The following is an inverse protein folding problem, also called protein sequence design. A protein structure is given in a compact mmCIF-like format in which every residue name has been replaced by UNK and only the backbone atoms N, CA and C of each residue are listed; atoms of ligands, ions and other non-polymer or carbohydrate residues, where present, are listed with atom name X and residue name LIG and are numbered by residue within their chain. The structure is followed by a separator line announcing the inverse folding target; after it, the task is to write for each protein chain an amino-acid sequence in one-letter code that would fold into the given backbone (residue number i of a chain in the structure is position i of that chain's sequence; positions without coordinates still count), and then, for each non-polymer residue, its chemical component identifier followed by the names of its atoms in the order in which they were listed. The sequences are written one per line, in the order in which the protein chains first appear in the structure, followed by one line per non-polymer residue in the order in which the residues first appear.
data_IF_129455219925
#
_entry.id   IF_129455219925
#
_cell.length_a   1.000
_cell.length_b   1.000
_cell.length_c   1.000
_cell.angle_alpha   90.00
_cell.angle_beta   90.00
_cell.angle_gamma   90.00
#
_symmetry.space_group_name_H-M   'P 1'
#
loop_
_entity.id
_entity.type
_entity.pdbx_description
1 polymer ?
#
# COMPACT_ATOMS: atom_id res chain seq x y z
N UNK A 1 -18.06 14.79 2.93
CA UNK A 1 -16.46 15.62 2.33
C UNK A 1 -15.31 14.52 2.86
N UNK A 2 -14.47 14.49 1.79
CA UNK A 2 -13.61 13.48 2.29
C UNK A 2 -12.25 13.71 2.60
N UNK A 3 -11.26 13.09 3.12
CA UNK A 3 -9.96 13.25 3.11
C UNK A 3 -9.32 13.01 2.13
N UNK A 4 -7.61 13.41 2.16
CA UNK A 4 -6.23 12.20 1.13
C UNK A 4 -5.48 12.67 1.76
N UNK A 5 -4.17 11.70 1.25
CA UNK A 5 -3.25 11.76 2.25
C UNK A 5 -2.52 11.69 0.85
N UNK A 6 -1.33 12.30 0.94
CA UNK A 6 -0.49 12.26 -0.30
C UNK A 6 0.95 12.06 -0.05
N UNK A 7 1.87 11.41 -0.12
CA UNK A 7 3.45 11.90 0.31
C UNK A 7 4.12 10.52 -1.30
N UNK A 8 5.29 11.33 -0.93
CA UNK A 8 6.58 10.54 -1.88
C UNK A 8 7.52 9.87 -1.19
N UNK A 9 8.36 8.98 -1.75
CA UNK A 9 9.29 8.41 -1.07
C UNK A 9 10.16 7.82 -2.08
N UNK A 10 11.60 8.02 -1.55
CA UNK A 10 12.57 7.17 -2.85
C UNK A 10 13.11 6.49 -2.43
N UNK A 11 12.96 5.70 -3.26
CA UNK A 11 12.84 3.63 -3.32
C UNK A 11 14.35 3.73 -4.06
N UNK A 12 15.52 2.53 -3.12
CA UNK A 12 16.36 2.38 -4.23
C UNK A 12 16.57 0.94 -4.83
N UNK A 13 15.58 1.51 -5.69
CA UNK A 13 15.26 -0.04 -6.45
C UNK A 13 14.80 -0.05 -8.02
N UNK A 14 14.79 -0.51 -9.10
CA UNK A 14 14.52 0.30 -10.48
C UNK A 14 12.92 0.03 -10.05
N UNK A 15 12.05 0.73 -11.57
CA UNK A 15 10.52 0.54 -10.84
C UNK A 15 10.18 -1.01 -11.16
N UNK A 16 10.77 -1.94 -12.22
CA UNK A 16 10.11 -3.03 -12.52
C UNK A 16 10.18 -3.92 -10.74
N UNK A 17 10.74 -3.55 -10.21
CA UNK A 17 11.36 -4.18 -8.89
C UNK A 17 10.29 -3.68 -7.73
N UNK A 18 9.90 -2.34 -7.70
CA UNK A 18 8.96 -1.24 -6.78
C UNK A 18 7.84 -2.52 -7.37
N UNK A 19 7.58 -2.18 -8.70
CA UNK A 19 6.17 -2.95 -8.99
C UNK A 19 5.97 -4.13 -8.80
N UNK A 20 6.79 -5.04 -8.62
CA UNK A 20 6.63 -6.02 -7.99
C UNK A 20 6.51 -6.49 -6.24
N UNK A 21 6.72 -5.60 -6.22
CA UNK A 21 6.30 -5.57 -4.79
C UNK A 21 4.50 -4.70 -4.41
N UNK A 22 4.16 -4.64 -5.47
CA UNK A 22 2.98 -4.06 -5.17
C UNK A 22 1.99 -5.30 -5.91
N UNK A 23 2.62 -6.24 -6.52
CA UNK A 23 1.51 -7.27 -7.52
C UNK A 23 1.95 -8.33 -7.31
N UNK A 24 3.07 -8.87 -6.89
CA UNK A 24 3.22 -10.41 -6.17
C UNK A 24 3.36 -10.62 -4.71
N UNK A 25 2.49 -11.56 -4.41
CA UNK A 25 2.10 -11.65 -3.30
C UNK A 25 3.19 -11.62 -2.30
N UNK A 26 4.14 -12.97 -2.91
CA UNK A 26 5.19 -12.79 -1.77
C UNK A 26 6.28 -11.63 -1.52
N UNK A 27 6.31 -10.71 -2.50
CA UNK A 27 7.03 -9.89 -2.60
C UNK A 27 5.99 -8.28 -1.68
N UNK A 28 4.61 -8.05 -1.70
CA UNK A 28 4.47 -7.12 -0.59
C UNK A 28 4.14 -7.75 0.36
N UNK A 29 4.17 -8.82 0.82
CA UNK A 29 3.89 -9.48 2.52
C UNK A 29 5.21 -9.20 3.29
N UNK A 30 6.25 -8.94 2.25
CA UNK A 30 7.66 -8.39 3.04
C UNK A 30 7.88 -7.31 3.45
N UNK A 31 6.72 -6.05 3.48
CA UNK A 31 6.71 -4.93 3.81
C UNK A 31 5.16 -4.36 4.09
N UNK A 32 4.40 -5.25 3.74
CA UNK A 32 2.81 -4.83 4.07
C UNK A 32 1.92 -6.18 4.39
N UNK A 33 1.48 -6.59 5.72
CA UNK A 33 0.75 -7.34 5.87
C UNK A 33 1.29 -8.88 5.98
N UNK A 34 0.17 -9.67 6.57
CA UNK A 34 1.01 -11.15 6.43
C UNK A 34 0.23 -12.13 5.37
N UNK A 35 -0.78 -11.55 4.52
CA UNK A 35 -1.33 -12.37 3.92
C UNK A 35 -1.83 -11.60 2.82
N UNK A 36 -1.89 -12.27 1.29
CA UNK A 36 -2.31 -11.48 0.57
C UNK A 36 -2.83 -12.29 -0.87
N UNK A 37 -3.79 -11.80 -1.62
CA UNK A 37 -4.14 -12.12 -3.02
C UNK A 37 -4.46 -11.73 -3.52
N UNK A 38 -3.55 -11.28 -4.48
CA UNK A 38 -3.88 -10.30 -5.51
C UNK A 38 -3.52 -11.23 -7.26
N UNK A 39 -4.57 -10.23 -7.47
CA UNK A 39 -4.50 -10.73 -9.24
C UNK A 39 -4.23 -9.25 -9.70
N UNK A 40 -3.65 -9.05 -10.54
CA UNK A 40 -3.02 -7.72 -10.82
C UNK A 40 -3.76 -7.58 -12.96
N UNK A 41 -4.61 -7.31 -12.92
CA UNK A 41 -5.23 -7.05 -14.11
C UNK A 41 -6.85 -6.29 -13.66
N UNK A 42 -7.11 -5.44 -14.46
CA UNK A 42 -8.30 -4.61 -13.82
C UNK A 42 -9.39 -5.28 -13.46
N UNK A 43 -9.90 -5.15 -12.61
CA UNK A 43 -11.04 -5.81 -11.51
C UNK A 43 -10.56 -6.74 -10.85
N UNK A 44 -9.40 -7.17 -11.07
CA UNK A 44 -8.70 -8.29 -10.20
C UNK A 44 -8.55 -7.68 -8.95
N UNK A 45 -8.53 -9.07 -7.68
CA UNK A 45 -8.71 -8.89 -6.67
C UNK A 45 -7.26 -8.30 -5.98
N UNK A 46 -7.67 -7.41 -5.03
CA UNK A 46 -6.21 -6.58 -4.10
C UNK A 46 -6.74 -6.90 -2.87
N UNK A 47 -6.65 -7.69 -2.27
CA UNK A 47 -7.11 -8.25 -0.75
C UNK A 47 -5.25 -8.49 0.01
N UNK A 48 -5.27 -7.90 1.18
CA UNK A 48 -4.38 -8.59 2.42
C UNK A 48 -4.73 -7.71 3.53
N UNK A 49 -4.33 -9.04 4.26
CA UNK A 49 -4.48 -9.24 5.80
C UNK A 49 -3.46 -8.52 6.57
N UNK A 50 -3.73 -7.34 7.10
CA UNK A 50 -2.77 -6.59 7.57
C UNK A 50 -2.82 -6.55 9.18
N UNK A 51 -2.20 -7.33 10.02
CA UNK A 51 -1.91 -6.99 11.47
C UNK A 51 -3.77 -7.51 11.84
N UNK A 52 -4.08 -8.29 11.44
CA UNK A 52 -5.80 -8.87 11.85
C UNK A 52 -6.70 -7.81 10.98
N UNK A 53 -6.60 -6.87 10.11
CA UNK A 53 -6.61 -6.08 9.77
C UNK A 53 -7.06 -6.74 8.03
N UNK A 54 -8.45 -6.86 7.68
CA UNK A 54 -8.71 -7.51 5.90
C UNK A 54 -9.09 -6.25 5.42
N UNK A 55 -8.25 -5.82 4.88
CA UNK A 55 -8.28 -5.09 3.89
C UNK A 55 -8.65 -5.49 2.36
N UNK A 56 -9.71 -5.24 1.66
CA UNK A 56 -9.94 -5.70 0.40
C UNK A 56 -10.39 -4.81 -0.43
N UNK A 57 -10.08 -4.55 -2.10
CA UNK A 57 -10.43 -4.04 -2.80
C UNK A 57 -9.86 -4.84 -4.74
N UNK A 58 -10.07 -3.70 -5.31
CA UNK A 58 -9.56 -4.35 -6.14
C UNK A 58 -8.40 -3.78 -7.16
N UNK A 59 -7.63 -3.84 -8.29
CA UNK A 59 -6.95 -3.35 -8.87
C UNK A 59 -8.11 -2.46 -9.99
N UNK A 60 -7.91 -1.67 -10.10
CA UNK A 60 -8.69 -0.31 -11.07
C UNK A 60 -7.67 0.29 -12.22
N UNK A 61 -6.71 0.65 -12.14
CA UNK A 61 -5.95 0.63 -13.09
C UNK A 61 -4.46 -0.05 -12.91
N UNK A 62 -3.79 -0.30 -14.36
CA UNK A 62 -3.00 -0.83 -13.80
C UNK A 62 -1.67 -0.51 -15.49
N UNK A 63 -1.00 -0.33 -15.13
CA UNK A 63 0.46 0.22 -16.43
C UNK A 63 1.65 0.01 -15.78
N UNK A 64 2.03 -1.21 -16.08
CA UNK A 64 3.75 -1.26 -15.30
C UNK A 64 4.69 -0.77 -16.84
N UNK A 65 5.60 -0.38 -15.54
CA UNK A 65 5.62 -0.35 -14.33
C UNK A 65 5.52 0.65 -13.44
N UNK A 66 4.76 1.48 -14.26
CA UNK A 66 4.90 3.29 -13.83
C UNK A 66 3.63 3.69 -12.54
N UNK A 67 2.29 2.52 -12.92
CA UNK A 67 1.36 3.29 -12.12
C UNK A 67 0.51 1.86 -11.74
N UNK A 68 -0.02 1.92 -10.23
CA UNK A 68 -1.00 0.98 -10.14
C UNK A 68 -2.46 1.76 -9.95
N UNK A 69 -3.07 1.72 -9.44
CA UNK A 69 -4.69 2.16 -8.88
C UNK A 69 -5.23 0.61 -8.46
N UNK A 70 -5.52 1.01 -6.93
CA UNK A 70 -6.66 0.02 -6.53
C UNK A 70 -7.73 0.48 -5.32
N UNK A 71 -8.82 0.17 -5.47
CA UNK A 71 -9.63 0.09 -4.75
C UNK A 71 -9.18 -0.46 -3.01
N UNK A 72 -10.00 0.41 -1.72
CA UNK A 72 -9.07 -0.11 -0.91
C UNK A 72 -10.38 0.53 0.39
N UNK A 73 -10.94 -0.77 0.99
CA UNK A 73 -11.46 -0.62 2.13
C UNK A 73 -11.02 -1.96 3.07
N UNK A 74 -12.06 -1.93 4.21
CA UNK A 74 -12.02 -3.00 5.59
C UNK A 74 -13.30 -3.75 5.13
N UNK A 75 -13.19 -5.09 5.19
CA UNK A 75 -14.44 -6.04 5.47
C UNK A 75 -14.19 -5.67 6.79
N UNK A 76 -16.06 -6.21 7.15
CA UNK A 76 -16.89 -5.05 8.17
C UNK A 76 -16.72 -3.96 8.84
N UNK A 77 -15.95 -2.88 8.16
CA UNK A 77 -16.16 -1.79 7.98
C UNK A 77 -17.20 -0.95 8.10
N UNK A 78 -18.15 0.27 8.45
CA UNK A 78 -19.26 0.72 8.37
C UNK A 78 -18.97 2.33 7.84
N UNK A 79 -17.57 2.58 8.25
CA UNK A 79 -16.83 3.86 7.85
C UNK A 79 -16.19 3.66 6.50
N UNK A 80 -15.62 2.44 6.58
CA UNK A 80 -14.87 2.19 5.24
C UNK A 80 -14.53 1.18 4.85
N UNK A 81 -16.16 0.98 4.62
CA UNK A 81 -16.07 -1.01 3.45
C UNK A 81 -15.48 -0.90 2.33
N UNK A 82 -15.31 -2.47 1.81
CA UNK A 82 -14.33 -2.61 0.65
C UNK A 82 -14.89 -1.82 -0.43
N UNK A 83 -13.97 -1.32 -1.22
CA UNK A 83 -14.21 -0.17 -2.50
C UNK A 83 -14.27 1.12 -2.03
N UNK A 84 -14.63 1.89 -0.96
CA UNK A 84 -14.78 2.92 -0.10
C UNK A 84 -14.02 4.13 -1.03
N UNK A 85 -12.43 3.79 -0.92
CA UNK A 85 -11.09 4.45 -1.14
C UNK A 85 -10.71 4.05 -2.26
N UNK A 86 -9.90 4.92 -2.43
CA UNK A 86 -8.75 4.30 -3.94
C UNK A 86 -7.65 4.66 -2.89
N UNK A 87 -6.49 3.89 -3.65
CA UNK A 87 -4.96 4.06 -3.56
C UNK A 87 -4.36 4.51 -4.82
N UNK A 88 -3.39 5.02 -4.76
CA UNK A 88 -2.80 5.50 -6.12
C UNK A 88 -0.87 5.45 -6.43
N UNK A 89 -0.78 4.40 -6.87
CA UNK A 89 1.08 4.71 -6.90
C UNK A 89 1.41 4.99 -8.12
N UNK A 90 2.06 5.85 -8.08
CA UNK A 90 3.07 6.51 -9.95
C UNK A 90 4.23 5.91 -9.50
N UNK A 91 4.89 5.67 -10.03
CA UNK A 91 6.49 5.41 -10.05
C UNK A 91 7.33 6.24 -11.15
N UNK A 92 8.07 6.70 -10.97
CA UNK A 92 9.01 7.28 -11.81
C UNK A 92 10.74 7.23 -11.26
N UNK A 93 11.23 6.60 -12.59
CA UNK A 93 12.51 6.64 -12.14
C UNK A 93 13.17 7.73 -11.88
N UNK A 94 14.33 7.77 -10.97
CA UNK A 94 15.48 8.47 -11.19
C UNK A 94 16.59 7.89 -10.89
N UNK A 95 17.56 8.98 -10.73
CA UNK A 95 18.88 8.06 -11.17
C UNK A 95 19.47 7.01 -10.19
N UNK A 96 18.95 7.00 -8.90
CA UNK A 96 19.65 6.33 -8.46
C UNK A 96 18.87 4.92 -7.35
N UNK A 97 16.85 5.02 -8.35
CA UNK A 97 15.90 4.52 -7.75
C UNK A 97 15.13 4.55 -8.78
N UNK A 98 13.53 4.60 -7.69
CA UNK A 98 12.54 5.07 -8.27
C UNK A 98 11.82 5.99 -7.36
N UNK A 99 11.37 7.20 -7.40
CA UNK A 99 10.31 7.86 -6.63
C UNK A 99 9.27 7.00 -6.98
N UNK A 100 8.61 6.97 -5.90
CA UNK A 100 7.35 6.59 -5.44
C UNK A 100 6.40 7.87 -4.84
N UNK A 101 5.31 8.03 -5.59
CA UNK A 101 3.95 9.07 -5.25
C UNK A 101 2.87 7.58 -5.10
N UNK A 102 2.33 8.14 -3.71
CA UNK A 102 0.67 7.67 -3.14
C UNK A 102 0.01 8.63 -2.41
N UNK A 103 -1.18 8.00 -3.50
CA UNK A 103 -2.16 9.33 -3.14
C UNK A 103 -2.93 8.23 -2.29
N UNK A 104 -3.98 8.73 -1.15
CA UNK A 104 -4.87 7.54 -0.84
C UNK A 104 -5.90 8.60 -0.86
N UNK A 105 -7.34 8.37 -1.67
CA UNK A 105 -8.44 9.64 -1.26
C UNK A 105 -9.76 8.92 -1.09
N UNK A 106 -10.48 9.83 -0.81
CA UNK A 106 -12.00 9.38 -0.53
C UNK A 106 -11.73 8.89 0.56
N UNK A 107 -10.95 9.47 1.84
CA UNK A 107 -10.73 8.57 3.55
C UNK A 107 -11.95 9.45 3.88
N UNK A 108 -12.74 9.07 4.91
CA UNK A 108 -13.49 9.65 5.93
C UNK A 108 -13.14 10.75 6.40
N UNK A 109 -13.47 11.77 6.36
CA UNK A 109 -13.07 12.81 7.25
C UNK A 109 -12.94 12.51 9.02
N UNK A 110 -11.54 12.88 9.12
CA UNK A 110 -10.40 12.74 9.63
C UNK A 110 -9.54 11.34 10.30
N UNK A 111 -9.60 10.90 9.18
CA UNK A 111 -8.80 9.80 8.90
C UNK A 111 -7.72 9.98 7.98
N UNK A 112 -7.13 11.37 7.64
CA UNK A 112 -5.87 10.97 6.65
C UNK A 112 -5.12 10.98 7.82
N UNK A 113 -4.83 11.37 8.98
CA UNK A 113 -3.74 11.51 9.73
C UNK A 113 -3.35 9.87 10.43
N UNK A 114 -4.16 8.98 10.39
CA UNK A 114 -4.36 7.98 10.71
C UNK A 114 -3.98 7.36 9.87
N UNK A 115 -3.65 7.03 8.18
CA UNK A 115 -3.58 6.71 7.42
C UNK A 115 -2.19 6.69 6.90
N UNK A 116 -1.87 8.73 7.27
CA UNK A 116 -0.41 8.76 6.85
C UNK A 116 0.42 8.01 7.91
N UNK A 117 0.33 7.97 9.18
CA UNK A 117 0.99 7.02 10.20
C UNK A 117 1.42 5.82 9.55
N UNK A 118 0.31 5.10 9.01
CA UNK A 118 0.37 3.98 8.68
C UNK A 118 1.06 3.58 7.35
N UNK A 119 0.51 4.64 6.43
CA UNK A 119 1.37 4.61 5.45
C UNK A 119 3.09 4.83 5.37
N UNK A 120 3.54 5.83 5.87
CA UNK A 120 5.22 6.14 6.70
C UNK A 120 5.70 4.83 6.79
N UNK A 121 4.54 4.41 8.18
CA UNK A 121 5.87 2.85 8.89
C UNK A 121 5.96 2.12 7.39
N UNK A 122 4.83 1.95 6.31
CA UNK A 122 4.70 0.78 5.58
C UNK A 122 5.84 1.36 4.41
N UNK A 123 5.93 2.52 4.36
CA UNK A 123 6.70 3.15 3.20
C UNK A 123 8.36 3.04 3.70
N UNK A 124 8.17 2.81 5.22
CA UNK A 124 10.10 2.54 5.40
C UNK A 124 10.32 1.12 5.40
N UNK A 125 9.37 0.42 5.60
CA UNK A 125 9.33 -1.16 5.16
C UNK A 125 9.69 -1.47 3.75
N UNK A 126 8.80 -0.80 2.75
CA UNK A 126 9.02 -0.87 1.59
C UNK A 126 10.81 -0.53 0.70
N UNK A 127 11.06 0.48 0.99
CA UNK A 127 12.56 0.61 1.26
C UNK A 127 13.34 -0.58 1.05
N UNK A 128 13.47 -0.70 2.37
CA UNK A 128 13.93 -1.70 2.97
C UNK A 128 14.23 -2.52 2.08
N UNK A 129 12.67 -3.54 1.75
CA UNK A 129 12.63 -4.63 0.84
C UNK A 129 13.08 -4.75 -0.26
N UNK A 130 12.42 -3.19 -1.21
CA UNK A 130 12.83 -3.07 -2.58
C UNK A 130 14.19 -2.86 -2.69
N UNK A 131 15.24 -2.52 -1.76
CA UNK A 131 16.78 -2.55 -1.64
C UNK A 131 17.23 -4.21 -1.64
N UNK A 132 16.58 -5.33 -1.45
CA UNK A 132 16.83 -6.46 -0.95
C UNK A 132 17.07 -6.76 0.73
N UNK A 133 16.88 -6.10 1.15
CA UNK A 133 16.59 -6.55 2.99
C UNK A 133 15.37 -7.03 3.18
N UNK A 134 15.65 -7.52 3.93
CA UNK A 134 14.84 -8.63 4.89
C UNK A 134 14.23 -7.95 6.01
N UNK A 135 12.71 -7.04 6.19
CA UNK A 135 12.68 -6.19 6.62
C UNK A 135 12.10 -6.84 8.40
N UNK A 136 12.13 -8.20 8.26
CA UNK A 136 11.72 -9.29 8.79
C UNK A 136 10.24 -8.90 9.42
N UNK A 137 9.39 -9.60 10.61
CA UNK A 137 8.67 -9.07 11.02
C UNK A 137 7.92 -7.85 11.87
N UNK A 138 6.08 -7.65 11.04
CA UNK A 138 6.21 -6.15 11.82
C UNK A 138 5.80 -6.20 13.02
N UNK A 139 6.62 -5.14 13.55
CA UNK A 139 6.22 -5.07 14.85
C UNK A 139 5.08 -4.78 15.62
N UNK A 140 4.42 -4.14 14.33
CA UNK A 140 3.04 -3.82 14.84
C UNK A 140 1.87 -4.68 15.22
N UNK A 141 2.41 -6.00 14.31
CA UNK A 141 1.95 -7.76 14.80
C UNK A 141 1.80 -7.78 16.37
N UNK A 142 2.40 -7.16 17.14
CA UNK A 142 2.27 -7.35 18.58
C UNK A 142 2.24 -6.19 19.41
N UNK A 143 2.72 -5.36 18.88
CA UNK A 143 2.33 -3.80 19.08
C UNK A 143 2.06 -2.72 18.69
N UNK A 144 0.48 -3.12 17.96
CA UNK A 144 -0.38 -1.78 17.84
C UNK A 144 0.30 -0.16 17.76
N UNK A 145 -0.17 0.05 16.19
CA UNK A 145 0.36 1.68 16.78
C UNK A 145 -0.73 2.19 17.87
N UNK A 146 -0.32 3.53 18.52
CA UNK A 146 -0.97 4.05 19.38
C UNK A 146 -2.52 4.40 18.84
N UNK A 147 -3.76 4.73 19.45
CA UNK A 147 -4.83 5.18 18.42
C UNK A 147 -4.59 6.36 18.68
N UNK A 148 -5.58 7.37 16.90
CA UNK A 148 -5.21 8.85 16.81
C UNK A 148 -6.28 9.15 17.52
#
# INVERSE_FOLDING_TARGET
MTDQFATEVDLPAPAEEVFRHLTVPAALIRWMGQHAVLKPVPGGAFEIDINGVPVRGQYLEIDPPRRVLVSWGVAGSTAMPPGATEVEFTLTPIPDGTRLRLVHRSLPPGQAQLHATGWQHFLTRLASASAGDAPGPDPWEQEPPPAP
#
